data_IF_527186064224
#
_entry.id   IF_527186064224
#
_cell.length_a   1.000
_cell.length_b   1.000
_cell.length_c   1.000
_cell.angle_alpha   90.00
_cell.angle_beta   90.00
_cell.angle_gamma   90.00
#
_symmetry.space_group_name_H-M   'P 1'
#
loop_
_entity.id
_entity.type
_entity.pdbx_description
1 polymer ?
#
# COMPACT_ATOMS: atom_id res chain seq x y z
N UNK A 1 26.48 -2.28 -24.89
CA UNK A 1 25.15 -1.94 -24.27
C UNK A 1 24.24 -1.06 -24.69
N UNK A 2 22.76 -1.13 -24.71
CA UNK A 2 21.72 -0.07 -25.09
C UNK A 2 20.67 -0.35 -24.45
N UNK A 3 20.07 0.61 -24.68
CA UNK A 3 19.05 0.88 -23.83
C UNK A 3 17.79 1.23 -24.99
N UNK A 4 16.76 0.71 -24.96
CA UNK A 4 15.68 0.42 -25.90
C UNK A 4 14.22 1.07 -25.05
N UNK A 5 13.63 2.10 -25.52
CA UNK A 5 12.46 2.50 -25.36
C UNK A 5 11.50 2.53 -26.31
N UNK A 6 9.96 2.29 -25.90
CA UNK A 6 8.71 2.19 -27.16
C UNK A 6 8.11 2.85 -26.38
N UNK A 7 6.89 3.74 -27.16
CA UNK A 7 5.88 4.78 -26.61
C UNK A 7 4.70 4.50 -27.82
N UNK A 8 3.42 4.83 -27.86
CA UNK A 8 2.60 5.17 -28.48
C UNK A 8 2.50 6.71 -29.09
N UNK A 9 2.85 7.60 -27.96
CA UNK A 9 2.45 9.07 -28.37
C UNK A 9 3.47 9.50 -29.23
N UNK A 10 3.00 10.41 -30.01
CA UNK A 10 3.32 11.53 -30.89
C UNK A 10 4.83 12.45 -30.75
N UNK A 11 4.56 12.47 -28.81
CA UNK A 11 6.00 13.61 -28.42
C UNK A 11 5.97 12.25 -27.25
N UNK A 12 7.37 12.70 -26.58
CA UNK A 12 8.51 12.34 -26.30
C UNK A 12 9.59 13.19 -25.49
N UNK A 13 9.82 13.15 -24.13
CA UNK A 13 10.67 14.15 -23.48
C UNK A 13 11.65 13.04 -22.41
N UNK A 14 12.62 12.96 -22.77
CA UNK A 14 13.36 12.57 -21.59
C UNK A 14 14.50 13.29 -20.84
N UNK A 15 14.63 12.78 -19.59
CA UNK A 15 16.26 13.47 -19.01
C UNK A 15 16.98 12.85 -18.83
N UNK A 16 18.05 12.62 -19.03
CA UNK A 16 19.54 11.57 -18.40
C UNK A 16 20.28 12.91 -18.00
N UNK A 17 20.35 12.14 -16.73
CA UNK A 17 21.55 12.51 -15.55
C UNK A 17 22.99 11.43 -15.97
N UNK A 18 24.04 12.10 -15.70
CA UNK A 18 25.22 11.77 -15.88
C UNK A 18 26.20 12.64 -14.76
N UNK A 19 27.04 12.27 -14.53
CA UNK A 19 27.67 12.19 -12.83
C UNK A 19 28.77 11.01 -12.91
N UNK A 20 30.04 11.61 -12.10
CA UNK A 20 31.09 10.71 -11.60
C UNK A 20 30.66 9.54 -10.17
N UNK A 21 29.49 9.72 -9.72
CA UNK A 21 29.06 8.78 -9.08
C UNK A 21 27.65 8.82 -8.76
N UNK A 22 26.80 7.70 -8.21
CA UNK A 22 25.26 7.82 -7.71
C UNK A 22 25.14 8.85 -6.92
N UNK A 23 25.97 9.44 -6.00
CA UNK A 23 25.61 10.77 -5.66
C UNK A 23 25.25 11.99 -6.50
N UNK A 24 26.07 12.17 -7.21
CA UNK A 24 25.76 13.01 -8.47
C UNK A 24 24.46 12.68 -9.33
N UNK A 25 24.31 11.65 -9.49
CA UNK A 25 23.22 11.45 -10.42
C UNK A 25 22.07 11.92 -9.55
N UNK A 26 21.86 11.27 -8.27
CA UNK A 26 20.44 11.62 -7.30
C UNK A 26 20.79 13.27 -6.88
N UNK A 27 21.83 13.64 -6.96
CA UNK A 27 21.56 15.35 -6.93
C UNK A 27 20.31 15.86 -7.86
N UNK A 28 21.43 15.51 -8.72
CA UNK A 28 21.20 16.07 -10.20
C UNK A 28 19.33 15.52 -10.41
N UNK A 29 18.68 14.42 -10.15
CA UNK A 29 17.69 14.02 -10.49
C UNK A 29 16.84 14.76 -9.34
N UNK A 30 16.98 14.47 -7.81
CA UNK A 30 15.83 15.57 -6.90
C UNK A 30 16.42 16.59 -7.06
N UNK A 31 16.95 17.61 -8.21
CA UNK A 31 16.95 18.95 -8.06
C UNK A 31 15.76 18.92 -9.03
N UNK A 32 16.11 18.42 -9.90
CA UNK A 32 14.56 18.12 -10.83
C UNK A 32 12.92 17.78 -10.12
N UNK A 33 13.44 16.50 -9.81
CA UNK A 33 11.77 16.06 -9.08
C UNK A 33 11.20 16.25 -7.70
N UNK A 34 12.30 16.64 -7.16
CA UNK A 34 12.23 16.90 -6.12
C UNK A 34 12.45 16.22 -5.07
N UNK A 35 13.21 16.27 -3.54
CA UNK A 35 13.71 15.42 -2.37
C UNK A 35 12.23 15.15 -1.80
N UNK A 36 12.53 13.29 -1.72
CA UNK A 36 11.59 13.02 -0.72
C UNK A 36 11.47 13.09 0.58
N UNK A 37 10.04 13.06 0.85
CA UNK A 37 9.90 13.57 2.40
C UNK A 37 10.61 12.39 2.97
N UNK A 38 11.10 13.18 4.53
CA UNK A 38 11.50 12.02 5.66
C UNK A 38 10.16 11.42 5.92
N UNK A 39 9.94 10.15 6.23
CA UNK A 39 9.20 9.17 6.53
C UNK A 39 9.19 9.09 8.20
N UNK A 40 8.06 9.23 8.77
CA UNK A 40 8.27 8.78 10.37
C UNK A 40 9.00 7.77 10.43
N UNK A 41 9.05 7.24 11.53
CA UNK A 41 10.20 6.45 12.22
C UNK A 41 9.39 4.91 11.78
N UNK A 42 8.26 4.84 12.07
CA UNK A 42 7.37 3.97 12.28
C UNK A 42 6.94 3.06 10.42
N UNK A 43 7.26 4.26 9.55
CA UNK A 43 6.98 3.63 7.79
C UNK A 43 8.45 2.41 7.99
N UNK A 44 9.16 2.62 8.62
CA UNK A 44 10.83 2.08 8.01
C UNK A 44 10.65 1.00 9.16
N UNK A 45 9.71 0.43 9.97
CA UNK A 45 9.53 -0.88 10.86
C UNK A 45 8.74 -2.08 9.51
N UNK A 46 9.51 -2.81 10.54
CA UNK A 46 8.82 -4.00 9.41
C UNK A 46 6.74 -3.93 9.43
N UNK A 47 6.45 -4.01 8.22
CA UNK A 47 5.41 -4.55 7.67
C UNK A 47 4.79 -5.59 7.43
N UNK A 48 4.04 -5.69 8.26
CA UNK A 48 2.81 -7.23 7.37
C UNK A 48 1.53 -6.51 6.75
N UNK A 49 1.82 -7.39 5.41
CA UNK A 49 0.29 -7.32 4.15
C UNK A 49 0.31 -8.65 3.98
N UNK A 50 -0.73 -8.75 3.89
CA UNK A 50 -1.80 -10.13 4.01
C UNK A 50 -3.49 -9.79 3.89
N UNK A 51 -3.89 -11.03 2.60
CA UNK A 51 -5.37 -10.67 2.47
C UNK A 51 -6.15 -11.38 4.01
N UNK A 52 -6.08 -10.84 5.38
CA UNK A 52 -6.67 -11.64 6.24
C UNK A 52 -7.82 -11.87 6.19
N UNK A 53 -9.22 -11.74 5.58
CA UNK A 53 -9.82 -12.02 5.31
C UNK A 53 -10.50 -13.34 3.99
N UNK A 54 -9.12 -13.90 3.56
CA UNK A 54 -9.20 -15.08 2.56
C UNK A 54 -10.57 -15.69 2.82
N UNK A 55 -10.71 -16.27 4.19
CA UNK A 55 -11.96 -17.40 4.48
C UNK A 55 -13.20 -16.95 4.42
N UNK A 56 -13.32 -15.74 4.82
CA UNK A 56 -14.75 -15.02 5.05
C UNK A 56 -15.45 -14.76 3.57
N UNK A 57 -15.28 -15.25 2.39
CA UNK A 57 -16.09 -14.89 1.14
C UNK A 57 -15.93 -13.41 0.77
N UNK A 58 -14.70 -12.79 0.77
CA UNK A 58 -15.20 -11.32 0.04
C UNK A 58 -14.70 -11.89 -1.16
N UNK A 59 -14.10 -12.96 -1.34
CA UNK A 59 -13.83 -13.57 -3.08
C UNK A 59 -15.39 -13.81 -3.80
N UNK A 60 -15.40 -13.00 -4.55
CA UNK A 60 -16.06 -13.64 -6.18
C UNK A 60 -15.62 -14.61 -6.26
N UNK A 61 -16.63 -15.77 -6.53
CA UNK A 61 -15.92 -16.68 -7.21
C UNK A 61 -14.99 -16.88 -8.43
N UNK A 62 -13.60 -17.59 -8.33
CA UNK A 62 -12.87 -17.53 -9.55
C UNK A 62 -12.29 -16.17 -9.47
N UNK A 63 -12.08 -15.41 -8.63
CA UNK A 63 -11.12 -14.24 -8.37
C UNK A 63 -9.36 -14.01 -7.62
N UNK A 64 -9.80 -15.71 -7.07
CA UNK A 64 -8.64 -15.70 -6.44
C UNK A 64 -7.88 -17.01 -7.32
N UNK A 65 -6.70 -17.09 -7.19
CA UNK A 65 -5.81 -18.28 -7.97
C UNK A 65 -5.91 -19.19 -7.27
N UNK A 66 -6.03 -20.24 -7.73
CA UNK A 66 -5.76 -21.77 -7.27
C UNK A 66 -5.19 -21.94 -6.80
N UNK A 67 -5.12 -22.36 -5.34
CA UNK A 67 -3.81 -22.50 -4.42
C UNK A 67 -3.55 -21.83 -3.36
N UNK A 68 -4.18 -20.72 -3.30
CA UNK A 68 -4.40 -19.56 -1.97
C UNK A 68 -5.25 -20.52 -0.72
N UNK A 69 -4.70 -20.14 0.09
CA UNK A 69 -5.08 -20.96 1.29
C UNK A 69 -6.62 -20.62 2.33
N UNK A 70 -7.40 -21.26 2.17
CA UNK A 70 -8.35 -20.51 3.04
C UNK A 70 -7.63 -19.70 4.36
N UNK A 71 -7.96 -18.67 4.48
CA UNK A 71 -7.15 -18.13 5.56
C UNK A 71 -7.73 -17.76 6.94
N UNK A 72 -7.21 -17.70 8.25
CA UNK A 72 -8.50 -17.66 9.20
C UNK A 72 -10.24 -17.06 8.80
N UNK A 73 -11.21 -17.80 9.40
CA UNK A 73 -12.35 -17.15 8.83
C UNK A 73 -12.61 -15.78 10.13
N UNK A 74 -12.96 -14.96 10.05
CA UNK A 74 -13.99 -14.04 10.94
C UNK A 74 -13.55 -12.68 10.49
N UNK A 75 -13.98 -11.70 11.29
CA UNK A 75 -14.27 -10.21 10.83
C UNK A 75 -12.61 -9.65 10.79
N UNK A 76 -12.63 -8.83 9.42
CA UNK A 76 -10.89 -8.35 9.47
C UNK A 76 -10.22 -7.89 11.46
N UNK A 77 -11.07 -7.20 12.19
CA UNK A 77 -10.96 -7.02 13.32
C UNK A 77 -10.47 -7.89 14.00
N UNK A 78 -11.08 -9.17 13.97
CA UNK A 78 -10.88 -10.48 14.75
C UNK A 78 -9.33 -11.07 14.75
N UNK A 79 -9.57 -10.98 13.15
CA UNK A 79 -8.09 -11.56 12.37
C UNK A 79 -7.22 -11.24 12.54
N UNK A 80 -7.07 -9.54 12.17
CA UNK A 80 -5.97 -8.61 12.38
C UNK A 80 -5.63 -8.52 13.57
N UNK A 81 -6.54 -8.60 14.72
CA UNK A 81 -6.08 -7.94 15.80
C UNK A 81 -5.11 -9.09 16.46
N UNK A 82 -5.32 -10.72 16.02
CA UNK A 82 -4.80 -11.70 16.66
C UNK A 82 -3.51 -11.65 16.13
N UNK A 83 -3.68 -11.64 15.17
CA UNK A 83 -1.87 -11.61 14.18
C UNK A 83 -1.00 -10.16 15.09
N UNK A 84 -1.92 -9.12 15.45
CA UNK A 84 -0.94 -8.04 16.04
C UNK A 84 -0.60 -8.67 17.54
N UNK A 85 -1.02 -9.05 18.34
CA UNK A 85 -1.36 -9.83 19.71
C UNK A 85 0.01 -10.96 19.59
N UNK A 86 0.05 -11.49 18.19
CA UNK A 86 1.52 -12.45 17.99
C UNK A 86 2.33 -11.75 18.16
N UNK A 87 2.30 -10.80 16.93
CA UNK A 87 3.72 -10.00 17.36
C UNK A 87 4.27 -9.28 18.82
N UNK A 88 3.62 -9.36 18.99
CA UNK A 88 3.50 -8.40 20.59
C UNK A 88 3.81 -9.89 21.78
N UNK A 89 3.36 -10.77 21.44
CA UNK A 89 3.36 -12.32 22.32
C UNK A 89 5.36 -12.84 22.01
N UNK A 90 5.58 -12.41 20.38
CA UNK A 90 6.93 -12.73 20.30
C UNK A 90 7.66 -12.00 20.17
N UNK A 91 7.81 -10.77 21.16
CA UNK A 91 8.53 -9.38 20.69
C UNK A 91 8.83 -9.21 19.34
N UNK A 92 8.07 -8.95 18.33
CA UNK A 92 8.41 -9.04 17.14
C UNK A 92 8.11 -7.65 16.65
N UNK A 93 9.11 -6.67 16.25
CA UNK A 93 9.21 -5.73 15.35
C UNK A 93 7.85 -5.40 14.76
N UNK A 94 7.26 -3.98 14.51
CA UNK A 94 6.31 -3.78 13.78
C UNK A 94 5.56 -2.71 13.88
N UNK A 95 5.39 -1.99 12.68
CA UNK A 95 4.95 -0.84 12.77
C UNK A 95 3.82 -0.27 11.78
N UNK A 96 3.01 -1.34 10.95
CA UNK A 96 2.31 -1.33 10.06
C UNK A 96 1.56 -2.23 9.83
N UNK A 97 0.40 -2.78 9.60
CA UNK A 97 -0.51 -3.90 9.20
C UNK A 97 -1.35 -3.58 7.99
N UNK A 98 -1.39 -4.11 6.67
CA UNK A 98 -1.96 -3.57 6.01
C UNK A 98 -2.98 -4.98 5.77
N UNK A 99 -4.14 -4.78 5.61
CA UNK A 99 -5.37 -6.43 6.10
C UNK A 99 -5.91 -6.40 4.92
N UNK A 100 -6.21 -6.08 3.37
CA UNK A 100 -6.38 -6.60 2.13
C UNK A 100 -5.39 -6.58 1.11
N UNK A 101 -4.39 -7.02 1.38
CA UNK A 101 -3.25 -6.94 0.57
C UNK A 101 -3.52 -8.32 -0.74
N UNK A 102 -4.49 -8.54 -1.58
CA UNK A 102 -4.83 -9.24 -2.24
C UNK A 102 -6.38 -9.23 -3.08
N UNK A 103 -6.16 -9.79 -4.60
CA UNK A 103 -7.41 -9.33 -5.39
C UNK A 103 -8.72 -9.90 -4.32
N UNK A 104 -9.73 -9.02 -4.70
CA UNK A 104 -10.85 -9.50 -4.00
C UNK A 104 -11.05 -9.68 -2.34
N UNK A 105 -9.64 -9.03 -2.13
CA UNK A 105 -9.69 -9.03 -0.26
C UNK A 105 -10.55 -7.89 -0.15
N UNK A 106 -11.35 -7.62 1.19
CA UNK A 106 -11.80 -6.34 1.53
C UNK A 106 -11.30 -6.22 2.99
N UNK A 107 -12.29 -5.62 3.60
CA UNK A 107 -12.31 -5.43 5.29
C UNK A 107 -13.47 -5.03 5.59
N UNK A 108 -13.92 -5.31 6.79
CA UNK A 108 -14.78 -5.26 7.84
C UNK A 108 -14.52 -4.51 8.52
N UNK A 109 -15.68 -3.61 9.40
CA UNK A 109 -15.23 -2.53 10.65
C UNK A 109 -14.12 -1.48 10.71
N UNK A 110 -13.84 -0.98 9.72
CA UNK A 110 -12.16 -0.49 9.24
C UNK A 110 -12.08 0.53 10.48
N UNK A 111 -13.07 0.95 11.16
CA UNK A 111 -12.60 2.30 12.53
C UNK A 111 -12.06 1.40 13.93
N UNK A 112 -12.86 -0.01 13.28
CA UNK A 112 -12.37 -1.01 15.28
C UNK A 112 -10.83 -1.84 14.82
N UNK A 113 -10.65 -2.16 13.78
CA UNK A 113 -9.33 -2.35 12.78
C UNK A 113 -8.10 -1.67 13.45
N UNK A 114 -8.35 0.14 12.98
CA UNK A 114 -7.58 0.89 13.02
C UNK A 114 -7.61 1.23 14.81
N UNK A 115 -8.33 1.30 15.10
CA UNK A 115 -8.44 1.65 16.63
C UNK A 115 -7.30 0.34 17.60
N UNK A 116 -7.80 -0.78 17.20
CA UNK A 116 -7.44 -1.94 18.19
C UNK A 116 -5.66 -2.16 17.48
N UNK A 117 -5.42 -2.02 16.12
CA UNK A 117 -4.03 -2.11 15.83
C UNK A 117 -3.35 -1.03 16.90
N UNK A 118 -3.83 0.32 16.90
CA UNK A 118 -2.98 1.53 17.94
C UNK A 118 -2.78 1.19 18.82
N UNK A 119 -3.68 -0.03 19.60
CA UNK A 119 -3.14 -0.27 20.74
C UNK A 119 -2.11 -0.97 21.11
N UNK A 120 -2.09 -2.02 19.70
CA UNK A 120 -1.38 -2.75 19.60
C UNK A 120 0.64 -1.86 19.09
N UNK A 121 0.13 -0.57 19.22
CA UNK A 121 1.70 0.32 18.29
C UNK A 121 1.60 0.01 16.61
N UNK A 122 0.86 -0.58 16.20
CA UNK A 122 0.68 -0.48 15.27
C UNK A 122 -0.20 0.49 13.96
N UNK A 123 0.46 0.70 12.78
CA UNK A 123 -0.71 1.63 12.04
C UNK A 123 -1.18 0.64 10.90
N UNK A 124 -2.51 0.99 10.68
CA UNK A 124 -3.18 0.18 9.19
C UNK A 124 -2.53 1.23 8.07
N UNK A 125 -2.37 0.23 6.97
CA UNK A 125 -3.00 0.24 5.77
C UNK A 125 -3.47 -0.35 5.17
N UNK A 126 -3.81 0.03 3.52
CA UNK A 126 -4.84 -0.48 2.48
C UNK A 126 -4.15 -0.62 2.06
N UNK A 127 -4.45 -1.44 1.00
CA UNK A 127 -4.76 -1.47 -0.65
C UNK A 127 -5.88 -1.38 -0.93
N UNK A 128 -5.38 -0.26 -2.23
CA UNK A 128 -6.63 0.46 -2.62
C UNK A 128 -7.22 -0.26 -4.19
N UNK A 129 -8.07 -0.80 -3.77
CA UNK A 129 -8.55 -1.65 -4.95
C UNK A 129 -9.54 -1.48 -6.04
N UNK A 130 -10.32 0.00 -5.97
CA UNK A 130 -11.47 0.44 -6.73
C UNK A 130 -11.38 1.75 -6.60
N UNK A 131 -10.26 2.40 -7.18
CA UNK A 131 -10.06 3.18 -7.49
C UNK A 131 -9.64 3.74 -6.27
N UNK A 132 -9.83 5.73 -6.16
CA UNK A 132 -9.49 6.62 -4.65
C UNK A 132 -10.79 7.02 -4.54
N UNK A 133 -11.90 6.26 -4.58
CA UNK A 133 -12.83 7.47 -4.37
C UNK A 133 -13.00 6.97 -2.41
N UNK A 134 -12.68 6.02 -2.11
CA UNK A 134 -12.94 5.63 -0.56
C UNK A 134 -11.76 6.25 0.51
N UNK A 135 -10.57 6.65 -0.34
CA UNK A 135 -9.06 7.18 0.30
C UNK A 135 -9.47 8.14 1.61
N UNK A 136 -10.50 9.60 0.68
CA UNK A 136 -10.98 10.15 1.75
C UNK A 136 -11.23 9.69 2.89
N UNK A 137 -12.23 9.00 2.97
CA UNK A 137 -13.05 8.28 4.63
C UNK A 137 -12.01 7.36 5.12
N UNK A 138 -11.07 7.01 4.11
CA UNK A 138 -10.41 5.57 4.81
C UNK A 138 -8.83 6.73 5.49
N UNK A 139 -8.62 7.45 5.36
CA UNK A 139 -7.36 8.19 5.41
C UNK A 139 -8.38 9.17 6.75
N UNK A 140 -9.27 10.04 6.59
CA UNK A 140 -9.64 11.44 7.15
C UNK A 140 -10.56 10.75 7.94
N UNK A 141 -11.45 9.69 8.15
CA UNK A 141 -12.54 9.63 8.68
C UNK A 141 -12.17 7.85 9.82
N UNK A 142 -11.65 7.16 8.73
CA UNK A 142 -11.49 5.43 9.71
C UNK A 142 -9.80 5.83 9.92
N UNK A 143 -8.91 6.60 9.82
CA UNK A 143 -7.43 7.09 10.22
C UNK A 143 -6.40 6.19 9.59
N UNK A 144 -6.51 5.45 8.50
CA UNK A 144 -5.79 4.68 8.04
C UNK A 144 -4.08 5.45 7.54
N UNK A 145 -3.01 4.96 7.67
CA UNK A 145 -2.05 5.97 7.42
C UNK A 145 -0.83 5.14 6.07
N UNK A 146 -1.40 4.13 5.81
CA UNK A 146 -0.97 3.80 4.76
C UNK A 146 -1.33 3.08 3.60
N UNK A 147 -1.26 4.06 2.24
CA UNK A 147 -2.07 3.75 1.22
C UNK A 147 -1.56 2.94 0.29
N UNK A 148 -1.74 2.07 -0.46
CA UNK A 148 -0.83 0.63 -1.13
C UNK A 148 -1.76 1.15 -2.84
N UNK A 149 -1.37 2.14 -3.38
CA UNK A 149 -1.73 2.68 -4.50
C UNK A 149 -0.60 1.65 -5.83
N UNK A 150 -1.48 0.51 -6.20
CA UNK A 150 -1.39 -0.59 -7.07
C UNK A 150 -2.45 -0.54 -8.59
N UNK A 151 -1.59 -0.80 -9.67
CA UNK A 151 -1.87 -1.76 -10.94
C UNK A 151 -3.21 -0.76 -11.59
N UNK A 152 -3.75 -1.08 -12.48
CA UNK A 152 -4.78 -0.20 -13.18
C UNK A 152 -6.13 -0.08 -12.30
N UNK A 153 -6.57 0.11 -11.13
CA UNK A 153 -7.11 0.48 -9.91
C UNK A 153 -6.86 2.10 -9.83
N UNK A 154 -6.32 2.27 -9.44
CA UNK A 154 -5.39 3.78 -9.47
C UNK A 154 -5.81 4.55 -10.82
N UNK A 155 -6.71 3.98 -11.97
CA UNK A 155 -6.53 4.67 -13.41
C UNK A 155 -5.04 4.26 -14.05
N UNK A 156 -5.15 4.60 -15.33
CA UNK A 156 -4.11 4.98 -16.57
C UNK A 156 -3.54 6.38 -16.77
N UNK A 157 -2.37 5.90 -16.68
CA UNK A 157 -1.67 7.28 -17.58
C UNK A 157 -1.45 8.03 -16.19
N UNK A 158 -0.45 8.91 -16.28
CA UNK A 158 0.40 10.11 -15.19
C UNK A 158 -0.35 10.91 -14.54
N UNK A 159 -1.41 11.58 -15.19
CA UNK A 159 -1.96 12.11 -14.23
C UNK A 159 -2.93 11.35 -13.37
N UNK A 160 -3.66 10.48 -13.53
CA UNK A 160 -4.32 9.51 -12.63
C UNK A 160 -3.63 9.08 -11.69
N UNK A 161 -1.91 8.78 -11.65
CA UNK A 161 -1.36 8.37 -11.02
C UNK A 161 -1.17 9.17 -9.65
N UNK A 162 -0.63 10.54 -10.18
CA UNK A 162 -0.42 12.37 -9.59
C UNK A 162 -1.98 12.42 -8.40
N UNK A 163 -2.93 12.30 -9.45
CA UNK A 163 -4.60 12.35 -8.62
C UNK A 163 -4.69 11.76 -7.36
N UNK A 164 -4.25 10.07 -7.80
CA UNK A 164 -4.44 8.79 -7.05
C UNK A 164 -3.66 9.23 -5.47
N UNK A 165 -1.70 9.78 -5.84
CA UNK A 165 -1.11 10.22 -4.60
C UNK A 165 -1.20 11.56 -4.22
N UNK A 166 -2.15 12.53 -5.06
CA UNK A 166 -2.63 13.52 -3.72
C UNK A 166 -3.70 13.30 -3.22
N UNK A 167 -4.88 12.59 -3.48
CA UNK A 167 -6.02 11.37 -2.64
C UNK A 167 -5.86 11.25 -1.78
N UNK A 168 -4.22 10.61 -1.90
CA UNK A 168 -3.51 10.01 -0.80
C UNK A 168 -2.62 10.27 0.66
N UNK A 169 -2.37 11.78 -0.03
CA UNK A 169 -1.53 12.51 0.81
C UNK A 169 -2.08 13.26 2.09
#
# INVERSE_FOLDING_TARGET
>A
DYLTTSHKESRFDAYYFVGDSIHQVLAAYTALTGRANLLPRWAFEYGDADCYNDGDNVKKPGTVPSGWSDGPTGTTPDVVLSVAAKYREYDMPGGWILPNDGYGCGYTDLPKVVEGLKKYGFRTGLWTENGVDKIAWEVGTAGTRVQKLDVAWTGNGYQFALDANKAAA
#
